data_IF_709799740963
#
_entry.id   IF_709799740963
#
_cell.length_a   1.000
_cell.length_b   1.000
_cell.length_c   1.000
_cell.angle_alpha   90.00
_cell.angle_beta   90.00
_cell.angle_gamma   90.00
#
_symmetry.space_group_name_H-M   'P 1'
#
loop_
_entity.id
_entity.type
_entity.pdbx_description
1 polymer ?
#
# COMPACT_ATOMS: atom_id res chain seq x y z
N UNK A 1 12.14 8.58 22.84
CA UNK A 1 11.58 9.35 21.85
C UNK A 1 10.67 9.89 22.76
N UNK A 2 10.42 11.26 23.16
CA UNK A 2 9.63 12.40 23.85
C UNK A 2 8.62 13.08 23.20
N UNK A 3 8.77 12.52 21.43
CA UNK A 3 7.84 13.26 20.83
C UNK A 3 7.96 14.61 20.28
N UNK A 4 8.93 15.26 20.71
CA UNK A 4 9.63 16.55 20.23
C UNK A 4 10.81 16.79 19.43
N UNK A 5 10.93 17.52 18.31
CA UNK A 5 12.18 17.59 17.76
C UNK A 5 13.49 18.00 18.30
N UNK A 6 14.32 17.90 18.51
CA UNK A 6 15.00 18.84 19.22
C UNK A 6 16.46 18.60 18.28
N UNK A 7 17.27 19.87 18.26
CA UNK A 7 18.15 20.06 17.22
C UNK A 7 19.19 18.08 16.76
N UNK A 8 19.72 17.44 18.17
CA UNK A 8 20.10 16.39 17.75
C UNK A 8 19.03 15.27 16.67
N UNK A 9 18.07 15.38 17.18
CA UNK A 9 16.76 14.78 16.28
C UNK A 9 16.94 15.20 14.76
N UNK A 10 16.73 16.69 14.32
CA UNK A 10 16.84 17.24 13.01
C UNK A 10 18.00 16.70 13.13
N UNK A 11 19.39 17.04 13.42
CA UNK A 11 20.78 16.37 12.50
C UNK A 11 20.58 14.87 11.97
N UNK A 12 20.13 14.00 13.19
CA UNK A 12 19.98 12.35 13.19
C UNK A 12 18.60 11.95 11.71
N UNK A 13 17.88 13.01 11.77
CA UNK A 13 16.51 12.70 10.76
C UNK A 13 17.60 13.08 9.46
N UNK A 14 18.71 14.23 9.46
CA UNK A 14 19.19 15.05 8.06
C UNK A 14 20.67 13.69 7.65
N UNK A 15 20.96 12.92 8.42
CA UNK A 15 21.72 11.96 8.12
C UNK A 15 21.15 10.85 7.68
N UNK A 16 19.91 10.50 8.68
CA UNK A 16 18.76 9.18 7.61
C UNK A 16 18.25 9.55 6.30
N UNK A 17 17.95 10.71 6.02
CA UNK A 17 17.20 11.41 4.87
C UNK A 17 18.46 11.21 4.03
N UNK A 18 19.48 11.76 4.11
CA UNK A 18 20.83 11.65 3.26
C UNK A 18 21.10 10.82 2.74
N UNK A 19 21.76 9.64 3.58
CA UNK A 19 21.82 8.24 3.48
C UNK A 19 20.67 7.40 2.28
N UNK A 20 19.89 7.61 2.67
CA UNK A 20 18.43 6.79 1.92
C UNK A 20 18.00 7.92 0.75
N UNK A 21 18.40 8.81 0.37
CA UNK A 21 17.82 9.20 -0.81
C UNK A 21 16.78 9.78 -0.51
N UNK A 22 16.19 10.14 0.73
CA UNK A 22 14.82 11.40 1.06
C UNK A 22 15.46 12.92 0.19
N UNK A 23 14.65 13.18 -0.21
CA UNK A 23 14.88 14.77 -0.62
C UNK A 23 13.33 15.95 -0.35
N UNK A 24 13.62 16.85 -0.34
CA UNK A 24 14.89 17.81 0.66
C UNK A 24 15.45 16.85 1.94
N UNK A 25 16.37 16.94 2.23
CA UNK A 25 17.40 16.44 3.83
C UNK A 25 17.56 17.37 4.62
N UNK A 26 15.98 18.08 4.96
CA UNK A 26 16.18 19.34 5.86
C UNK A 26 15.96 18.80 7.16
N UNK A 27 15.95 17.47 8.02
CA UNK A 27 15.31 17.09 9.07
C UNK A 27 13.97 17.03 9.51
N UNK A 28 13.46 17.14 8.36
CA UNK A 28 12.01 16.98 8.93
C UNK A 28 11.42 15.57 8.83
N UNK A 29 10.81 14.47 9.68
CA UNK A 29 9.83 13.45 9.36
C UNK A 29 9.03 13.92 8.83
N UNK A 30 8.62 13.89 7.60
CA UNK A 30 7.50 13.75 7.53
C UNK A 30 7.36 12.26 6.43
N UNK A 31 6.20 12.12 5.82
CA UNK A 31 5.90 10.56 5.58
C UNK A 31 6.88 10.26 4.28
N UNK A 32 7.71 11.34 3.48
CA UNK A 32 8.84 10.37 2.99
C UNK A 32 9.51 9.94 3.67
N UNK A 33 10.21 10.60 4.19
CA UNK A 33 10.92 9.89 5.52
C UNK A 33 10.46 8.90 6.71
N UNK A 34 9.01 9.28 6.84
CA UNK A 34 8.65 8.02 7.38
C UNK A 34 8.75 6.34 7.13
N UNK A 35 7.80 6.56 5.33
CA UNK A 35 7.72 5.59 5.09
C UNK A 35 9.30 4.82 4.25
N UNK A 36 10.01 5.70 4.18
CA UNK A 36 11.70 5.44 3.83
C UNK A 36 12.52 4.39 4.94
N UNK A 37 11.90 5.05 6.01
CA UNK A 37 12.69 4.54 7.29
C UNK A 37 11.68 2.74 7.58
N UNK A 38 10.45 2.72 7.11
CA UNK A 38 9.81 1.57 7.05
C UNK A 38 10.18 0.41 6.14
N UNK A 39 10.76 0.98 4.91
CA UNK A 39 11.60 0.24 3.66
C UNK A 39 12.64 -0.14 4.72
N UNK A 40 13.48 1.15 4.72
CA UNK A 40 14.19 0.31 5.63
C UNK A 40 14.83 -0.35 6.43
N UNK A 41 13.87 -0.61 7.32
CA UNK A 41 13.18 -2.25 8.93
C UNK A 41 12.89 -2.83 7.80
N UNK A 42 12.30 -3.09 6.82
CA UNK A 42 12.05 -4.01 6.33
C UNK A 42 12.90 -5.03 5.16
N UNK A 43 13.95 -4.47 5.04
CA UNK A 43 15.07 -4.86 4.20
C UNK A 43 15.70 -6.62 4.44
N UNK A 44 15.80 -6.36 6.08
CA UNK A 44 16.54 -7.79 6.51
C UNK A 44 15.51 -9.09 6.77
N UNK A 45 14.02 -8.66 6.71
CA UNK A 45 13.47 -9.76 6.17
C UNK A 45 11.78 -8.44 6.25
N UNK A 46 11.51 -8.48 4.92
CA UNK A 46 9.88 -7.97 4.88
C UNK A 46 8.93 -8.86 5.27
N UNK A 47 9.39 -10.09 5.62
CA UNK A 47 7.82 -10.98 5.84
C UNK A 47 8.36 -11.60 7.50
N UNK A 48 8.86 -10.71 8.37
CA UNK A 48 9.06 -11.14 9.92
C UNK A 48 7.81 -11.48 10.14
N UNK A 49 6.41 -10.80 9.56
CA UNK A 49 5.20 -11.04 10.60
C UNK A 49 4.57 -12.17 10.09
N UNK A 50 4.91 -12.69 8.76
CA UNK A 50 4.34 -13.89 8.39
C UNK A 50 2.94 -13.70 8.00
N UNK A 51 2.74 -12.67 6.79
CA UNK A 51 1.78 -12.34 6.09
C UNK A 51 1.29 -12.43 4.89
N UNK A 52 2.56 -12.10 4.34
CA UNK A 52 2.94 -12.68 2.82
C UNK A 52 3.08 -14.51 2.61
N UNK A 53 2.09 -14.90 1.91
CA UNK A 53 2.39 -16.39 1.84
C UNK A 53 3.66 -16.69 1.56
N UNK A 54 4.29 -18.06 1.80
CA UNK A 54 5.04 -18.52 1.52
C UNK A 54 4.54 -19.95 0.50
N UNK A 55 5.18 -19.66 -1.08
CA UNK A 55 5.17 -20.22 -2.09
C UNK A 55 5.89 -20.71 -2.50
N UNK A 56 6.19 -22.24 -3.36
CA UNK A 56 7.28 -22.46 -4.11
C UNK A 56 7.58 -21.41 -5.20
N UNK A 57 6.46 -20.81 -5.38
CA UNK A 57 6.81 -20.05 -7.05
C UNK A 57 6.49 -18.49 -6.41
N UNK A 58 7.09 -17.71 -7.24
CA UNK A 58 7.22 -16.10 -6.93
C UNK A 58 5.88 -15.65 -6.53
N UNK A 59 5.73 -15.16 -5.68
CA UNK A 59 4.67 -13.73 -5.11
C UNK A 59 4.72 -12.26 -4.55
N UNK A 60 4.53 -11.96 -5.71
CA UNK A 60 4.40 -10.04 -5.13
C UNK A 60 4.02 -9.93 -3.96
N UNK A 61 4.16 -9.39 -3.00
CA UNK A 61 3.33 -9.05 -1.64
C UNK A 61 3.50 -7.39 -1.56
N UNK A 62 2.42 -6.91 -1.29
CA UNK A 62 1.76 -5.62 -0.96
C UNK A 62 1.32 -5.62 0.20
N UNK A 63 2.02 -5.08 0.54
CA UNK A 63 1.94 -4.64 2.27
C UNK A 63 1.07 -2.45 1.91
N UNK A 64 -0.08 -2.69 2.29
CA UNK A 64 -1.00 -1.70 2.22
C UNK A 64 -1.03 -0.57 3.30
N UNK A 65 -0.82 -1.44 4.86
CA UNK A 65 -0.73 -0.47 5.95
C UNK A 65 0.72 -0.06 5.91
N UNK A 66 1.99 -0.49 5.23
CA UNK A 66 3.50 -0.37 5.45
C UNK A 66 3.63 0.84 4.14
N UNK A 67 2.39 0.57 3.33
CA UNK A 67 2.40 1.01 1.56
C UNK A 67 4.03 0.68 1.12
N UNK A 68 4.44 -0.48 0.97
CA UNK A 68 5.47 -0.79 0.39
C UNK A 68 5.38 -2.39 -0.18
N UNK A 69 6.27 -2.91 -0.72
CA UNK A 69 6.06 -3.88 -1.35
C UNK A 69 7.60 -4.63 -2.00
N UNK A 70 7.58 -6.16 -2.26
CA UNK A 70 8.90 -7.13 -2.26
C UNK A 70 8.02 -8.35 -2.87
N UNK A 71 9.31 -8.90 -3.81
CA UNK A 71 8.50 -10.55 -4.62
C UNK A 71 9.88 -11.27 -3.95
N UNK A 72 9.33 -12.31 -3.67
CA UNK A 72 9.90 -13.61 -2.27
C UNK A 72 9.17 -15.08 -3.45
N UNK A 73 9.77 -15.87 -3.32
CA UNK A 73 9.88 -17.07 -3.88
C UNK A 73 10.53 -17.59 -2.64
N UNK A 74 9.42 -18.62 -2.09
CA UNK A 74 10.10 -19.24 -1.01
C UNK A 74 10.01 -18.33 0.39
N UNK A 75 10.95 -18.51 0.80
CA UNK A 75 11.32 -17.54 2.33
C UNK A 75 12.81 -16.70 1.33
N UNK A 76 12.96 -17.09 0.00
CA UNK A 76 14.05 -16.10 -0.15
C UNK A 76 13.34 -14.63 -1.08
N UNK A 77 13.59 -14.00 -0.45
CA UNK A 77 13.51 -12.13 -1.00
C UNK A 77 14.17 -12.22 -2.46
N UNK A 78 13.52 -12.00 -3.70
CA UNK A 78 14.05 -12.02 -4.73
C UNK A 78 13.64 -10.60 -5.68
N UNK A 79 13.02 -9.83 -4.77
CA UNK A 79 12.99 -8.32 -5.35
C UNK A 79 12.80 -8.01 -4.21
N UNK A 80 14.26 -7.02 -3.34
CA UNK A 80 14.11 -6.28 -2.04
C UNK A 80 12.55 -5.44 -2.18
N UNK A 81 12.63 -5.25 -0.60
CA UNK A 81 11.37 -3.71 -0.24
C UNK A 81 11.55 -2.54 -1.08
N UNK A 82 10.55 -2.12 -1.68
CA UNK A 82 9.90 -0.54 -2.21
C UNK A 82 9.18 -0.14 -1.52
N UNK A 83 9.11 1.06 -1.57
CA UNK A 83 7.99 2.31 -0.98
C UNK A 83 6.84 2.15 -2.34
N UNK A 84 5.51 1.93 -1.60
CA UNK A 84 4.81 2.25 -2.98
C UNK A 84 3.88 3.44 -2.45
N UNK A 85 3.01 3.90 -3.96
CA UNK A 85 1.94 4.67 -3.76
C UNK A 85 0.56 3.46 -4.08
N UNK A 86 -0.39 3.26 -3.00
CA UNK A 86 -1.55 2.85 -3.41
C UNK A 86 -2.68 3.38 -3.82
N UNK A 87 -3.82 3.33 -3.82
CA UNK A 87 -5.23 3.14 -3.90
C UNK A 87 -5.73 4.53 -3.02
N UNK A 88 -6.14 5.48 -3.24
CA UNK A 88 -6.95 6.44 -2.29
C UNK A 88 -8.36 6.09 -1.91
N UNK A 89 -8.55 6.97 -0.89
CA UNK A 89 -10.09 7.28 -0.23
C UNK A 89 -10.88 7.14 -1.57
N UNK A 90 -11.89 5.86 -1.47
CA UNK A 90 -12.83 5.73 -2.67
C UNK A 90 -12.57 5.21 -3.66
N UNK A 91 -10.88 4.47 -3.99
CA UNK A 91 -10.05 3.74 -5.19
C UNK A 91 -9.37 3.14 -4.76
N UNK A 92 -9.40 2.32 -3.79
CA UNK A 92 -8.97 1.47 -3.08
C UNK A 92 -8.09 0.35 -3.85
N UNK A 93 -6.90 0.01 -3.42
CA UNK A 93 -6.50 -1.26 -4.01
C UNK A 93 -6.88 -2.46 -3.52
N UNK A 94 -7.51 -3.43 -4.26
CA UNK A 94 -8.22 -4.09 -3.84
C UNK A 94 -7.13 -5.56 -3.42
N UNK A 95 -7.69 -6.49 -2.20
CA UNK A 95 -7.17 -7.19 -1.20
C UNK A 95 -7.21 -8.59 -1.86
N UNK A 96 -6.47 -9.70 -0.92
CA UNK A 96 -6.77 -10.89 -1.32
C UNK A 96 -5.71 -11.53 -2.59
N UNK A 97 -5.83 -12.09 -3.30
CA UNK A 97 -5.00 -13.43 -4.02
C UNK A 97 -5.17 -12.83 -5.30
N UNK A 98 -4.53 -12.22 -6.30
CA UNK A 98 -4.52 -12.01 -7.58
C UNK A 98 -3.77 -12.54 -8.09
N UNK A 99 -2.91 -12.46 -9.72
CA UNK A 99 -2.34 -13.28 -11.03
C UNK A 99 -1.83 -11.72 -11.72
N UNK A 100 -0.70 -11.77 -12.19
CA UNK A 100 -0.28 -10.77 -13.20
C UNK A 100 -0.90 -11.16 -14.61
N UNK A 101 -1.90 -11.23 -15.15
CA UNK A 101 -2.60 -11.31 -16.14
C UNK A 101 -2.26 -10.67 -17.66
N UNK A 102 -1.94 -9.73 -17.47
CA UNK A 102 -1.16 -8.81 -18.69
C UNK A 102 -0.33 -7.46 -18.17
N UNK A 103 0.61 -7.29 -19.15
CA UNK A 103 1.73 -6.91 -19.10
C UNK A 103 2.08 -6.25 -20.37
N UNK A 104 2.33 -4.32 -20.20
CA UNK A 104 2.83 -3.55 -21.11
C UNK A 104 3.63 -2.53 -20.40
N UNK A 105 4.94 -2.51 -21.44
CA UNK A 105 6.20 -1.24 -21.03
C UNK A 105 5.47 0.40 -21.13
N UNK A 106 5.22 0.29 -22.56
CA UNK A 106 4.46 1.81 -22.67
C UNK A 106 2.86 1.73 -22.42
N UNK A 107 2.35 1.30 -21.22
CA UNK A 107 0.44 1.47 -21.12
C UNK A 107 0.42 2.97 -21.31
N UNK A 108 -0.83 3.23 -21.99
CA UNK A 108 -1.36 4.63 -22.15
C UNK A 108 -2.85 4.23 -21.24
N UNK A 109 -3.01 5.30 -20.16
CA UNK A 109 -4.44 4.69 -19.48
C UNK A 109 -5.13 5.51 -20.09
N UNK A 110 -6.19 5.62 -20.91
CA UNK A 110 -7.18 6.61 -21.73
C UNK A 110 -8.00 6.59 -20.76
N UNK A 111 -8.74 6.02 -19.54
CA UNK A 111 -9.16 6.29 -18.32
C UNK A 111 -8.49 7.45 -17.36
N UNK A 112 -7.41 7.17 -17.64
CA UNK A 112 -7.28 8.57 -16.68
C UNK A 112 -5.88 9.70 -17.21
N UNK A 113 -5.73 9.41 -18.97
CA UNK A 113 -4.77 10.43 -19.82
C UNK A 113 -3.35 10.34 -19.11
N UNK A 114 -2.59 9.36 -19.34
CA UNK A 114 -1.79 9.43 -18.27
C UNK A 114 -0.74 7.83 -18.55
N UNK A 115 0.51 8.50 -18.36
CA UNK A 115 1.40 7.05 -18.63
C UNK A 115 1.45 6.21 -17.44
N UNK A 116 1.65 4.66 -18.02
CA UNK A 116 2.04 3.68 -16.71
C UNK A 116 2.83 2.75 -17.21
N UNK A 117 4.13 3.60 -17.48
CA UNK A 117 5.44 3.05 -17.71
C UNK A 117 5.66 1.39 -17.04
N UNK A 118 6.23 0.66 -17.34
CA UNK A 118 6.24 -0.92 -17.18
C UNK A 118 4.40 -1.15 -16.27
N UNK A 119 3.54 -1.22 -16.85
CA UNK A 119 2.20 -2.03 -16.13
C UNK A 119 2.11 -3.48 -16.09
N UNK A 120 1.79 -3.90 -15.31
CA UNK A 120 1.54 -4.99 -14.79
C UNK A 120 0.11 -5.39 -13.83
N UNK A 121 -0.66 -5.44 -14.91
CA UNK A 121 -2.03 -5.66 -14.30
C UNK A 121 -2.49 -7.19 -13.63
N UNK A 122 -3.12 -7.10 -12.58
CA UNK A 122 -3.15 -8.32 -11.44
C UNK A 122 -5.18 -8.37 -10.94
N UNK A 123 -5.84 -6.91 -11.39
CA UNK A 123 -7.12 -7.37 -11.01
C UNK A 123 -7.40 -6.51 -11.50
N UNK A 124 -8.46 -6.27 -12.88
CA UNK A 124 -9.08 -5.37 -13.62
C UNK A 124 -9.52 -4.30 -13.97
N UNK A 125 -7.95 -3.91 -14.47
CA UNK A 125 -7.78 -2.31 -14.27
C UNK A 125 -6.39 -2.35 -13.11
N UNK A 126 -6.49 -2.61 -12.08
CA UNK A 126 -5.30 -2.08 -11.09
C UNK A 126 -3.87 -3.25 -11.60
N UNK A 127 -2.90 -1.95 -11.62
CA UNK A 127 -1.47 -2.46 -12.13
C UNK A 127 -0.30 -2.37 -11.38
N UNK A 128 1.26 -3.05 -11.36
CA UNK A 128 1.98 -2.37 -10.61
C UNK A 128 2.33 -1.73 -12.03
N UNK A 129 2.96 0.15 -11.46
CA UNK A 129 3.89 0.29 -12.73
C UNK A 129 4.31 1.95 -12.27
N UNK A 130 5.65 2.11 -13.08
CA UNK A 130 6.42 3.41 -12.48
C UNK A 130 5.40 4.91 -12.69
N UNK A 131 5.68 5.69 -11.93
CA UNK A 131 4.83 6.94 -11.96
C UNK A 131 6.66 7.92 -11.75
N UNK A 132 6.17 8.89 -12.43
CA UNK A 132 7.35 10.07 -12.94
C UNK A 132 7.10 10.89 -11.40
N UNK A 133 5.75 10.83 -11.01
CA UNK A 133 5.39 11.59 -9.76
C UNK A 133 5.78 11.63 -8.03
N UNK A 134 5.20 11.63 -7.43
CA UNK A 134 5.69 11.56 -5.76
C UNK A 134 4.93 10.79 -5.39
N UNK A 135 5.33 9.68 -5.07
CA UNK A 135 5.28 8.59 -3.88
C UNK A 135 4.02 8.62 -2.97
N UNK A 136 4.60 9.91 -2.13
CA UNK A 136 4.34 10.62 -0.73
C UNK A 136 3.27 11.64 -0.87
N UNK A 137 2.61 11.46 -1.98
CA UNK A 137 1.54 12.45 -2.53
C UNK A 137 0.27 11.84 -2.59
N UNK A 138 -0.97 12.00 -1.81
CA UNK A 138 -1.90 11.47 -2.28
C UNK A 138 -2.28 10.25 -2.35
N UNK A 139 -3.04 9.62 -3.69
CA UNK A 139 -2.95 8.23 -4.16
C UNK A 139 -3.37 7.86 -5.33
N UNK A 140 -3.38 6.73 -5.96
CA UNK A 140 -3.75 6.22 -7.73
C UNK A 140 -5.22 6.18 -7.29
N UNK A 141 -5.66 5.66 -8.49
CA UNK A 141 -7.75 4.99 -8.31
C UNK A 141 -7.37 3.78 -8.20
N UNK A 142 -6.35 2.28 -7.54
CA UNK A 142 -6.41 1.67 -7.39
C UNK A 142 -5.26 0.88 -7.42
N UNK A 143 -4.71 1.49 -8.79
CA UNK A 143 -3.08 1.09 -9.24
C UNK A 143 -2.01 0.97 -7.72
N UNK A 144 -0.70 0.08 -8.24
CA UNK A 144 0.18 0.19 -6.70
C UNK A 144 1.27 1.02 -7.55
N UNK A 145 1.81 2.02 -7.54
CA UNK A 145 2.37 2.94 -8.14
C UNK A 145 3.81 3.15 -7.18
N UNK A 146 5.13 2.66 -8.34
CA UNK A 146 6.36 2.27 -7.70
C UNK A 146 6.97 3.72 -8.29
N UNK A 147 8.36 4.78 -8.21
CA UNK A 147 9.51 4.89 -8.82
C UNK A 147 9.46 4.13 -9.66
N UNK A 148 9.72 4.71 -11.15
CA UNK A 148 10.47 4.24 -12.29
C UNK A 148 11.43 2.85 -12.15
N UNK A 149 12.52 3.28 -11.88
CA UNK A 149 13.58 2.21 -11.60
C UNK A 149 12.99 0.94 -11.03
N UNK A 150 12.32 1.37 -9.92
CA UNK A 150 11.91 -0.05 -8.97
C UNK A 150 10.42 -0.86 -10.36
N UNK A 151 9.80 0.17 -10.34
CA UNK A 151 8.74 -0.59 -11.62
C UNK A 151 9.71 -1.30 -13.02
N UNK A 152 10.83 -1.03 -13.17
CA UNK A 152 11.85 -1.43 -14.11
C UNK A 152 12.19 -2.91 -13.92
N UNK A 153 12.97 -2.94 -12.66
CA UNK A 153 13.17 -3.61 -11.90
C UNK A 153 12.44 -4.90 -11.33
N UNK A 154 11.22 -4.62 -11.10
CA UNK A 154 9.58 -4.99 -10.79
C UNK A 154 9.58 -6.38 -12.45
N UNK A 155 9.46 -5.52 -13.44
CA UNK A 155 9.38 -5.92 -14.45
C UNK A 155 10.24 -7.09 -14.98
N UNK A 156 11.57 -6.93 -14.59
CA UNK A 156 12.23 -8.26 -14.69
C UNK A 156 12.65 -9.19 -13.86
N UNK A 157 11.59 -8.57 -12.61
CA UNK A 157 11.74 -9.96 -11.81
C UNK A 157 9.75 -10.71 -12.22
N UNK A 158 9.21 -10.15 -12.54
CA UNK A 158 7.79 -10.58 -12.81
C UNK A 158 7.83 -11.25 -14.19
N UNK A 159 6.28 -12.23 -14.30
CA UNK A 159 5.98 -12.76 -15.72
C UNK A 159 4.47 -12.34 -15.53
N UNK A 160 3.70 -12.83 -16.53
CA UNK A 160 2.73 -13.36 -16.60
C UNK A 160 2.66 -14.67 -15.46
N UNK A 161 1.34 -14.71 -15.47
CA UNK A 161 0.53 -15.82 -14.00
C UNK A 161 1.96 -16.00 -12.81
N UNK A 162 2.42 -14.76 -13.03
CA UNK A 162 3.04 -14.62 -11.24
C UNK A 162 2.05 -14.17 -10.06
N UNK A 163 2.05 -14.39 -8.68
CA UNK A 163 1.09 -14.22 -8.04
C UNK A 163 1.27 -12.96 -7.26
N UNK A 164 0.29 -12.42 -7.15
CA UNK A 164 0.46 -11.13 -6.17
C UNK A 164 -1.02 -11.56 -5.17
N UNK A 165 0.13 -11.17 -4.09
CA UNK A 165 -0.64 -11.12 -2.38
C UNK A 165 -0.78 -9.64 -2.00
N UNK A 166 -2.09 -8.87 -1.50
CA UNK A 166 -2.49 -7.54 -1.67
C UNK A 166 -2.94 -8.07 0.36
N UNK A 167 -2.66 -7.21 1.37
CA UNK A 167 -3.14 -7.34 2.16
C UNK A 167 -3.10 -5.65 2.97
N UNK A 168 -3.44 -5.47 3.82
CA UNK A 168 -4.00 -4.56 5.03
C UNK A 168 -4.84 -3.17 4.08
N UNK A 169 -4.45 -1.81 5.03
CA UNK A 169 -5.65 -0.89 4.41
C UNK A 169 -4.73 0.42 4.50
N UNK A 170 -4.65 1.06 3.05
CA UNK A 170 -3.28 2.18 3.47
C UNK A 170 -3.82 3.19 4.80
N UNK A 171 -3.08 4.10 5.31
CA UNK A 171 -3.59 5.04 6.26
C UNK A 171 -4.36 5.86 5.44
N UNK A 172 -5.01 6.40 5.66
CA UNK A 172 -5.74 7.50 5.64
C UNK A 172 -6.85 7.09 4.08
N UNK A 173 -7.30 5.70 4.37
CA UNK A 173 -8.44 5.42 3.60
C UNK A 173 -9.51 4.25 4.23
N UNK A 174 -9.70 4.60 5.53
CA UNK A 174 -10.25 3.43 6.17
C UNK A 174 -11.61 3.74 6.06
N UNK A 175 -12.04 5.13 6.15
CA UNK A 175 -13.33 5.85 5.72
C UNK A 175 -14.42 4.82 4.92
N UNK A 176 -14.13 4.45 3.68
CA UNK A 176 -14.79 4.07 2.89
C UNK A 176 -15.25 2.75 2.99
N UNK A 177 -13.92 1.87 3.29
CA UNK A 177 -14.17 0.34 3.90
C UNK A 177 -15.23 0.00 5.32
N UNK A 178 -15.14 0.98 6.12
CA UNK A 178 -15.91 0.60 7.27
C UNK A 178 -17.18 1.16 6.50
N UNK A 179 -17.71 1.38 5.39
CA UNK A 179 -19.10 1.48 5.38
C UNK A 179 -19.69 0.10 4.04
N UNK A 180 -18.92 -0.59 3.76
CA UNK A 180 -19.16 -2.11 3.45
C UNK A 180 -19.54 -3.28 4.08
N UNK A 181 -19.11 -2.87 5.65
CA UNK A 181 -19.73 -4.04 6.89
C UNK A 181 -20.11 -3.42 7.68
N UNK A 182 -21.22 -3.34 7.45
CA UNK A 182 -22.34 -3.18 8.70
C UNK A 182 -23.45 -3.86 8.11
N UNK A 183 -23.54 -5.47 8.73
CA UNK A 183 -24.86 -6.12 8.70
C UNK A 183 -25.60 -5.14 9.44
N UNK A 184 -26.75 -4.05 8.35
CA UNK A 184 -28.05 -3.60 9.24
C UNK A 184 -28.64 -4.89 9.98
N UNK A 185 -27.87 -4.77 11.83
CA UNK A 185 -29.07 -5.20 12.77
C UNK A 185 -30.66 -4.90 12.45
N UNK A 186 -31.12 -5.93 12.43
CA UNK A 186 -33.29 -5.86 12.60
C UNK A 186 -33.37 -4.49 13.50
N UNK A 187 -33.94 -3.83 12.55
CA UNK A 187 -34.51 -3.14 13.50
C UNK A 187 -35.44 -3.59 14.93
N UNK A 188 -34.96 -3.09 16.06
CA UNK A 188 -35.85 -3.44 17.17
C UNK A 188 -37.66 -2.81 17.19
N UNK A 189 -38.18 -4.25 17.03
CA UNK A 189 -39.83 -3.65 16.99
C UNK A 189 -40.08 -3.16 17.93
N UNK A 190 -41.17 -1.88 17.69
CA UNK A 190 -41.50 -0.77 18.19
C UNK A 190 -42.15 -1.62 19.85
N UNK A 191 -41.04 -1.63 20.79
CA UNK A 191 -41.72 -1.67 22.47
C UNK A 191 -43.42 -0.33 22.42
N UNK A 192 -44.10 -1.56 22.49
CA UNK A 192 -45.24 -0.55 23.09
C UNK A 192 -45.64 -0.28 24.59
N UNK A 193 -45.26 0.55 25.01
CA UNK A 193 -45.47 0.24 26.65
C UNK A 193 -46.59 0.02 26.90
N UNK A 194 -46.67 -0.92 27.95
CA UNK A 194 -48.04 -1.17 28.99
C UNK A 194 -49.18 -0.36 29.66
N UNK A 195 -49.96 -0.22 29.41
CA UNK A 195 -50.94 1.02 29.71
C UNK A 195 -50.64 1.25 31.39
N UNK A 196 -50.15 2.20 31.99
CA UNK A 196 -50.37 2.35 33.03
C UNK A 196 -51.92 2.31 34.39
N UNK A 197 -51.55 1.35 35.63
CA UNK A 197 -52.21 0.78 35.90
C UNK A 197 -53.03 2.69 37.17
N UNK A 198 -54.39 2.96 36.70
CA UNK A 198 -54.82 3.43 37.78
C UNK A 198 -54.32 4.80 38.92
N UNK A 199 -54.16 5.89 38.39
CA UNK A 199 -54.81 6.80 39.04
C UNK A 199 -56.23 6.92 39.33
N UNK A 200 -57.23 7.23 40.64
CA UNK A 200 -58.31 7.41 41.43
C UNK A 200 -59.38 8.01 40.36
#
# INVERSE_FOLDING_TARGET
MDGRQSAADCEAIRAFQSRNGVRPADGYAGLATYRTMLVVEARPDPNAAGRCPVRDHRVACVDLDRQLMWVQSGRRVVFAPVPIRSGRDGYETRTGWHTVYWREIDHYSDLYDAPMPYAQFFDEGQAFHGSNGDLYSGGSHGCVNLRLDDARRLWDTLAEDDSVFVWGVKPGTERTLGRVTAPTAPSPAAHTPPPTPGAR
#
